data_IF_154953817904
#
_entry.id   IF_154953817904
#
_cell.length_a   1.000
_cell.length_b   1.000
_cell.length_c   1.000
_cell.angle_alpha   90.00
_cell.angle_beta   90.00
_cell.angle_gamma   90.00
#
_symmetry.space_group_name_H-M   'P 1'
#
loop_
_entity.id
_entity.type
_entity.pdbx_description
1 polymer ?
#
# COMPACT_ATOMS: atom_id res chain seq x y z
N UNK A 1 7.92 4.31 6.43
CA UNK A 1 8.91 4.58 6.77
C UNK A 1 10.35 4.49 6.41
N UNK A 2 10.82 4.80 5.71
CA UNK A 2 12.32 4.25 5.50
C UNK A 2 13.02 4.38 7.07
N UNK A 3 12.49 3.28 8.13
CA UNK A 3 12.99 3.37 9.44
C UNK A 3 13.74 2.07 9.27
N UNK A 4 13.93 1.98 10.70
CA UNK A 4 15.01 0.82 10.68
C UNK A 4 14.69 -0.82 10.21
N UNK A 5 15.10 -1.58 9.66
CA UNK A 5 15.00 -2.57 8.81
C UNK A 5 14.00 -3.54 9.94
N UNK A 6 13.09 -3.92 9.12
CA UNK A 6 12.08 -4.90 10.20
C UNK A 6 12.83 -6.18 10.74
N UNK A 7 12.21 -6.87 12.05
CA UNK A 7 13.06 -7.44 12.18
C UNK A 7 12.79 -8.98 11.67
N UNK A 8 13.96 -9.69 11.57
CA UNK A 8 14.03 -11.27 11.29
C UNK A 8 12.76 -11.79 11.49
N UNK A 9 12.37 -12.71 10.51
CA UNK A 9 11.63 -14.28 11.26
C UNK A 9 11.77 -14.51 12.22
N UNK A 10 13.32 -14.89 12.44
CA UNK A 10 13.94 -15.85 13.83
C UNK A 10 13.83 -14.83 14.75
N UNK A 11 14.04 -13.80 14.80
CA UNK A 11 13.45 -12.88 16.04
C UNK A 11 12.08 -12.63 16.57
N UNK A 12 11.62 -13.21 15.37
CA UNK A 12 9.77 -13.54 16.08
C UNK A 12 9.52 -15.07 16.23
N UNK A 13 10.17 -15.60 16.11
CA UNK A 13 10.17 -17.04 16.14
C UNK A 13 10.42 -17.04 17.75
N UNK A 14 11.71 -16.92 17.88
CA UNK A 14 12.89 -16.75 19.07
C UNK A 14 11.25 -16.28 20.43
N UNK A 15 11.12 -14.83 20.01
CA UNK A 15 10.35 -13.86 20.90
C UNK A 15 9.19 -15.32 21.62
N UNK A 16 7.74 -15.39 20.34
CA UNK A 16 7.34 -15.71 20.53
C UNK A 16 7.41 -17.68 21.48
N UNK A 17 8.38 -18.53 20.77
CA UNK A 17 8.62 -19.67 21.67
C UNK A 17 9.07 -19.97 22.68
N UNK A 18 9.73 -18.50 22.84
CA UNK A 18 10.25 -18.96 24.19
C UNK A 18 9.49 -18.25 25.55
N UNK A 19 8.48 -17.23 25.14
CA UNK A 19 7.31 -16.71 25.86
C UNK A 19 6.42 -18.01 26.36
N UNK A 20 6.47 -18.94 25.05
CA UNK A 20 4.90 -19.65 25.24
C UNK A 20 5.13 -20.71 25.87
N UNK A 21 7.39 -21.16 25.95
CA UNK A 21 7.67 -22.01 26.94
C UNK A 21 7.89 -22.11 28.55
N UNK A 22 8.33 -20.45 28.23
CA UNK A 22 8.54 -19.66 29.76
C UNK A 22 6.92 -20.05 30.50
N UNK A 23 6.05 -19.29 30.13
CA UNK A 23 4.84 -19.53 30.39
C UNK A 23 3.86 -20.84 30.39
N UNK A 24 4.57 -21.86 30.09
CA UNK A 24 3.45 -22.91 30.22
C UNK A 24 4.28 -23.68 31.11
N UNK A 25 5.61 -23.37 31.71
CA UNK A 25 6.53 -24.15 32.32
C UNK A 25 6.01 -23.34 33.97
N UNK A 26 5.34 -21.73 33.98
CA UNK A 26 5.12 -20.97 34.97
C UNK A 26 3.83 -21.82 35.53
N UNK A 27 3.45 -22.39 34.40
CA UNK A 27 1.57 -22.75 34.96
C UNK A 27 1.17 -23.72 35.19
N UNK A 28 2.80 -24.70 34.52
CA UNK A 28 2.61 -26.26 34.50
C UNK A 28 1.54 -26.63 33.69
N UNK A 29 0.95 -26.34 32.85
CA UNK A 29 0.70 -26.35 31.39
C UNK A 29 1.43 -27.26 30.38
N UNK A 30 1.23 -28.33 29.57
CA UNK A 30 1.41 -29.11 28.31
C UNK A 30 1.82 -27.39 27.44
N UNK A 31 3.16 -27.81 26.57
CA UNK A 31 3.30 -27.10 25.37
C UNK A 31 2.63 -26.97 24.23
N UNK A 32 1.70 -26.53 24.06
CA UNK A 32 0.32 -26.17 22.84
C UNK A 32 1.58 -26.41 21.45
N UNK A 33 0.48 -26.85 20.28
CA UNK A 33 0.75 -26.82 19.19
C UNK A 33 1.06 -25.18 18.89
N UNK A 34 2.05 -24.94 18.01
CA UNK A 34 1.77 -23.14 17.99
C UNK A 34 1.62 -23.33 16.29
N UNK A 35 0.15 -22.58 15.44
CA UNK A 35 0.19 -22.28 14.11
C UNK A 35 0.08 -20.78 14.26
N UNK A 36 0.61 -20.35 13.11
CA UNK A 36 1.36 -18.84 12.54
C UNK A 36 0.59 -19.15 11.15
N UNK A 37 -0.21 -17.84 11.08
CA UNK A 37 -0.82 -17.21 9.78
C UNK A 37 -0.20 -15.85 9.26
N UNK A 38 1.28 -16.11 8.28
CA UNK A 38 1.88 -14.76 8.06
C UNK A 38 0.77 -14.52 6.96
N UNK A 39 0.68 -13.33 6.64
CA UNK A 39 -0.15 -12.93 5.56
C UNK A 39 0.87 -12.25 4.94
N UNK A 40 0.30 -10.41 5.59
CA UNK A 40 1.10 -9.27 5.09
C UNK A 40 3.20 -9.80 4.59
N UNK A 41 3.42 -10.42 5.68
CA UNK A 41 4.86 -10.40 5.28
C UNK A 41 5.45 -11.16 4.63
N UNK A 42 4.48 -12.08 3.85
CA UNK A 42 4.69 -12.87 2.89
C UNK A 42 5.14 -12.45 1.30
N UNK A 43 3.87 -11.42 1.25
CA UNK A 43 3.10 -10.70 -0.25
C UNK A 43 2.91 -9.28 -0.64
N UNK A 44 3.45 -8.90 0.78
CA UNK A 44 2.99 -6.82 0.47
C UNK A 44 3.79 -6.49 -0.25
N UNK A 45 5.35 -6.82 0.06
CA UNK A 45 6.43 -6.05 -0.86
C UNK A 45 6.29 -6.88 -1.91
N UNK A 46 5.64 -7.71 -2.55
CA UNK A 46 5.66 -7.81 -3.72
C UNK A 46 4.63 -7.53 -4.89
N UNK A 47 3.85 -6.39 -4.32
CA UNK A 47 2.79 -6.01 -4.83
C UNK A 47 2.87 -3.88 -4.84
N UNK A 48 3.07 -3.92 -5.50
CA UNK A 48 2.64 -2.54 -6.61
C UNK A 48 1.49 -2.07 -7.24
N UNK A 49 1.51 -0.57 -6.44
CA UNK A 49 -0.36 -0.13 -7.33
C UNK A 49 0.50 0.86 -8.51
N UNK A 50 -0.36 0.94 -9.29
CA UNK A 50 -0.19 2.37 -10.39
C UNK A 50 -1.26 2.88 -10.25
N UNK A 51 -1.08 3.83 -10.45
CA UNK A 51 -2.20 4.97 -10.77
C UNK A 51 -1.58 6.01 -11.84
N UNK A 52 -2.24 6.92 -12.49
CA UNK A 52 -2.33 7.95 -13.37
C UNK A 52 -2.84 9.34 -12.77
N UNK A 53 -1.52 9.79 -12.81
CA UNK A 53 -1.79 11.43 -12.10
C UNK A 53 -2.41 11.82 -12.91
N UNK A 54 -3.80 12.62 -12.44
CA UNK A 54 -4.97 13.50 -13.50
C UNK A 54 -4.32 14.99 -13.01
N UNK A 55 -5.52 15.78 -12.14
CA UNK A 55 -5.18 16.89 -11.79
C UNK A 55 -3.78 17.60 -10.46
N UNK A 56 -2.88 18.51 -10.68
CA UNK A 56 -2.26 18.98 -10.10
C UNK A 56 -2.74 20.46 -9.47
N UNK A 57 -3.17 20.75 -8.39
CA UNK A 57 -4.22 21.44 -7.76
C UNK A 57 -3.24 22.10 -6.15
N UNK A 58 -3.10 23.57 -6.49
CA UNK A 58 -2.54 24.36 -5.48
C UNK A 58 -3.86 24.67 -4.96
N UNK A 59 -3.95 24.70 -3.06
CA UNK A 59 -5.16 25.33 -2.25
C UNK A 59 -3.99 26.33 -1.74
N UNK A 60 -4.22 27.29 -1.65
CA UNK A 60 -3.01 28.52 -1.29
C UNK A 60 -3.09 28.57 0.32
N UNK A 61 -1.75 28.54 0.87
CA UNK A 61 -1.75 28.13 2.28
C UNK A 61 -2.61 27.31 2.81
N UNK A 62 -2.57 26.31 2.01
CA UNK A 62 -3.24 24.92 3.05
C UNK A 62 -2.35 23.67 1.91
N UNK A 63 -2.23 23.42 1.22
CA UNK A 63 -1.22 22.52 -0.05
C UNK A 63 -1.23 22.14 -1.33
N UNK A 64 -0.75 21.88 -2.02
CA UNK A 64 -1.04 20.98 -2.87
C UNK A 64 -1.57 19.50 -3.04
N UNK A 65 -2.56 18.65 -3.99
CA UNK A 65 -3.51 17.96 -4.49
C UNK A 65 -3.01 17.51 -5.62
N UNK A 66 -2.77 16.26 -5.81
CA UNK A 66 -2.89 15.56 -7.16
C UNK A 66 -3.63 14.34 -6.48
N UNK A 67 -4.47 14.80 -7.92
CA UNK A 67 -5.34 13.55 -8.62
C UNK A 67 -4.71 12.68 -9.07
N UNK A 68 -5.47 11.35 -8.97
CA UNK A 68 -4.92 10.06 -9.29
C UNK A 68 -6.40 9.60 -9.90
N UNK A 69 -6.09 8.55 -11.29
CA UNK A 69 -7.23 7.97 -11.79
C UNK A 69 -7.84 6.56 -11.04
N UNK A 70 -7.42 6.20 -9.89
CA UNK A 70 -8.10 5.18 -8.54
C UNK A 70 -8.08 6.07 -7.19
N UNK A 71 -8.27 5.12 -6.01
CA UNK A 71 -8.01 6.12 -4.44
C UNK A 71 -8.54 4.88 -3.69
N UNK A 72 -10.02 4.94 -3.03
CA UNK A 72 -10.10 4.64 -1.47
C UNK A 72 -10.93 3.26 -2.21
N UNK A 73 -11.57 2.92 -2.95
CA UNK A 73 -11.85 1.69 -3.75
C UNK A 73 -11.37 0.65 -3.83
N UNK A 74 -9.52 1.04 -4.55
CA UNK A 74 -8.55 0.33 -4.86
C UNK A 74 -7.57 -0.45 -3.71
N UNK A 75 -7.60 0.96 -2.56
CA UNK A 75 -6.82 0.94 -1.28
C UNK A 75 -7.56 1.02 -0.64
N UNK A 76 -8.64 0.71 0.58
CA UNK A 76 -9.37 1.35 1.78
C UNK A 76 -8.51 1.30 2.84
N UNK A 77 -7.17 1.22 2.55
CA UNK A 77 -5.96 0.91 4.02
C UNK A 77 -5.82 2.48 4.77
N UNK A 78 -5.55 3.60 4.10
CA UNK A 78 -5.24 4.88 4.31
C UNK A 78 -6.75 5.56 4.98
N UNK A 79 -7.70 5.79 4.99
CA UNK A 79 -8.73 5.65 5.00
C UNK A 79 -9.72 4.95 6.08
N UNK A 80 -9.43 3.69 6.09
CA UNK A 80 -10.05 2.67 6.98
C UNK A 80 -9.30 2.50 8.44
N UNK A 81 -7.67 2.60 8.09
CA UNK A 81 -6.69 2.20 9.25
C UNK A 81 -5.73 3.29 9.65
N UNK A 82 -5.70 4.86 8.64
CA UNK A 82 -4.73 5.98 9.10
C UNK A 82 -3.67 5.02 8.58
N UNK A 83 -3.44 4.04 7.04
CA UNK A 83 -2.50 3.32 7.02
C UNK A 83 -1.57 4.28 6.44
N UNK A 84 -0.14 4.73 6.67
CA UNK A 84 0.73 5.14 5.89
C UNK A 84 0.91 4.63 4.85
N UNK A 85 1.37 5.42 3.51
CA UNK A 85 1.59 4.45 2.60
C UNK A 85 2.90 5.56 1.56
N UNK A 86 3.60 4.96 0.86
CA UNK A 86 4.81 5.76 0.34
C UNK A 86 4.50 5.83 -1.02
N UNK A 87 5.15 6.55 -1.92
CA UNK A 87 4.87 6.21 -3.29
C UNK A 87 5.91 7.09 -3.84
N UNK A 88 6.05 6.92 -4.85
CA UNK A 88 7.07 7.30 -6.09
C UNK A 88 6.64 7.90 -7.38
N UNK A 89 7.16 8.83 -8.27
CA UNK A 89 6.74 8.55 -10.03
C UNK A 89 7.92 7.80 -10.78
N UNK A 90 7.07 7.08 -10.96
CA UNK A 90 7.74 5.97 -11.88
C UNK A 90 8.63 5.93 -13.00
N UNK A 91 8.05 7.29 -13.71
CA UNK A 91 8.80 7.62 -14.75
C UNK A 91 9.74 9.36 -14.53
N UNK A 92 9.89 9.21 -13.18
CA UNK A 92 10.38 10.52 -12.73
C UNK A 92 12.15 9.92 -11.52
N UNK A 93 12.31 8.91 -11.02
CA UNK A 93 12.36 8.64 -10.51
C UNK A 93 13.60 8.64 -10.33
N UNK A 94 14.88 9.65 -10.74
CA UNK A 94 15.76 10.67 -10.59
C UNK A 94 15.38 11.89 -10.55
N UNK A 95 14.48 12.51 -10.47
CA UNK A 95 14.15 13.58 -10.23
C UNK A 95 14.43 14.08 -9.04
N UNK A 96 14.53 15.03 -8.50
CA UNK A 96 14.84 15.86 -7.54
C UNK A 96 13.19 15.95 -6.68
N UNK A 97 13.19 15.71 -5.70
CA UNK A 97 12.15 15.97 -5.07
C UNK A 97 11.98 17.67 -4.58
N UNK A 98 10.80 18.47 -4.97
CA UNK A 98 10.83 19.62 -5.06
C UNK A 98 9.39 20.19 -3.67
N UNK A 99 8.85 19.75 -3.34
CA UNK A 99 7.65 19.84 -2.55
C UNK A 99 7.32 19.01 -1.60
N UNK A 100 6.20 18.83 -0.87
CA UNK A 100 5.15 17.89 -0.03
C UNK A 100 3.80 18.12 -0.68
N UNK A 101 3.45 17.18 -1.14
CA UNK A 101 2.21 17.05 -2.25
C UNK A 101 0.99 15.92 -1.54
N UNK A 102 -0.21 15.62 -1.37
CA UNK A 102 -1.07 14.93 -0.84
C UNK A 102 -1.68 14.74 -1.89
N UNK A 103 -1.75 13.43 -2.19
CA UNK A 103 -2.36 11.99 -3.40
C UNK A 103 -3.52 12.04 -2.81
N UNK A 104 -5.02 12.54 -3.75
CA UNK A 104 -6.06 12.36 -3.76
C UNK A 104 -7.05 11.59 -4.56
N UNK A 105 -7.85 10.16 -4.49
CA UNK A 105 -8.33 9.68 -5.20
C UNK A 105 -9.45 10.33 -5.91
N UNK A 106 -9.93 9.09 -7.10
CA UNK A 106 -11.04 9.95 -7.59
C UNK A 106 -12.54 10.04 -6.66
N UNK A 107 -12.80 9.69 -5.95
CA UNK A 107 -13.99 9.25 -5.89
C UNK A 107 -14.93 10.72 -4.80
N UNK A 108 -16.10 10.88 -4.96
CA UNK A 108 -16.95 11.97 -3.72
C UNK A 108 -16.85 11.60 -2.50
N UNK A 109 -16.00 11.50 -1.92
CA UNK A 109 -15.65 11.52 -0.37
C UNK A 109 -14.36 11.77 0.30
N UNK A 110 -14.59 12.18 1.25
CA UNK A 110 -13.54 13.62 2.24
C UNK A 110 -12.43 12.53 2.43
N UNK A 111 -12.86 11.29 2.65
CA UNK A 111 -11.56 9.93 2.99
C UNK A 111 -10.73 9.78 1.89
N UNK A 112 -10.83 10.19 0.70
CA UNK A 112 -10.18 9.51 -0.59
C UNK A 112 -8.84 10.10 -0.09
N UNK A 113 -8.18 10.24 0.32
CA UNK A 113 -7.13 10.74 0.32
C UNK A 113 -5.78 9.15 0.75
N UNK A 114 -5.14 8.84 -0.31
CA UNK A 114 -4.23 7.99 -0.28
C UNK A 114 -3.29 8.34 0.46
N UNK A 115 -2.12 8.93 0.10
CA UNK A 115 -1.22 9.97 0.76
C UNK A 115 -1.36 11.44 1.18
N UNK A 116 -0.79 11.54 2.07
CA UNK A 116 -0.82 12.90 3.04
C UNK A 116 0.67 13.54 3.21
N UNK A 117 0.88 14.58 2.41
CA UNK A 117 2.19 15.51 2.41
C UNK A 117 3.56 14.74 2.48
N UNK A 118 3.75 13.57 1.28
CA UNK A 118 4.51 12.99 0.62
C UNK A 118 5.76 14.16 -0.14
N UNK A 119 6.60 13.83 -0.08
CA UNK A 119 7.78 14.39 -1.13
C UNK A 119 7.97 13.77 -2.22
N UNK A 120 7.90 14.62 -3.33
CA UNK A 120 7.47 14.77 -4.93
C UNK A 120 8.54 15.47 -5.33
N UNK A 121 9.53 14.53 -6.67
CA UNK A 121 9.32 15.38 -7.87
C UNK A 121 8.30 16.14 -8.51
N UNK A 122 8.21 17.54 -9.32
CA UNK A 122 6.88 18.08 -9.69
C UNK A 122 5.91 16.92 -10.47
N UNK A 123 4.90 16.84 -9.67
CA UNK A 123 4.05 16.00 -10.61
C UNK A 123 3.19 16.51 -11.83
N UNK A 124 2.83 15.25 -12.65
CA UNK A 124 2.45 16.56 -13.90
C UNK A 124 1.18 15.85 -14.42
N UNK A 125 0.04 16.07 -15.38
CA UNK A 125 -0.75 15.04 -15.37
C UNK A 125 0.07 13.81 -16.72
N UNK A 126 -0.38 12.80 -16.26
CA UNK A 126 -0.03 11.75 -17.14
C UNK A 126 1.05 10.80 -16.46
N UNK A 127 1.64 11.60 -15.56
CA UNK A 127 2.52 10.82 -14.40
C UNK A 127 2.19 9.59 -14.04
N UNK A 128 2.97 8.56 -13.33
CA UNK A 128 2.93 7.10 -13.01
C UNK A 128 3.57 7.11 -11.53
N UNK A 129 2.20 7.27 -10.76
CA UNK A 129 2.40 7.16 -9.65
C UNK A 129 2.42 5.81 -8.86
N UNK A 130 3.62 5.52 -8.61
CA UNK A 130 3.61 4.02 -8.21
C UNK A 130 3.49 3.70 -6.28
N UNK A 131 2.51 3.17 -5.67
CA UNK A 131 2.52 2.53 -4.73
C UNK A 131 2.76 1.49 -3.87
N UNK A 132 4.48 1.33 -3.75
CA UNK A 132 4.95 0.10 -2.99
C UNK A 132 3.81 -0.18 -1.96
N UNK A 133 3.98 -1.92 -1.57
CA UNK A 133 3.15 -2.40 -0.67
C UNK A 133 1.77 -3.19 -0.69
N UNK A 134 1.21 -2.70 -1.89
CA UNK A 134 0.40 -3.35 -2.11
C UNK A 134 -0.32 -4.92 -2.15
N UNK A 135 0.62 -5.37 -2.19
CA UNK A 135 0.59 -7.25 -2.70
C UNK A 135 -0.38 -7.90 -1.36
N UNK A 136 -0.48 -7.18 -0.23
CA UNK A 136 -1.39 -7.66 0.69
C UNK A 136 -2.91 -6.95 1.33
N UNK A 137 -3.59 -7.37 1.96
CA UNK A 137 -5.04 -6.56 1.85
C UNK A 137 -5.63 -4.91 1.18
N UNK A 138 -4.93 -4.94 -0.13
CA UNK A 138 -5.39 -3.99 -0.98
C UNK A 138 -6.43 -4.32 -1.93
N UNK A 139 -5.96 -5.14 -3.16
CA UNK A 139 -6.65 -6.35 -3.65
C UNK A 139 -8.57 -6.89 -3.43
N UNK A 140 -7.64 -7.71 -2.24
CA UNK A 140 -8.63 -8.39 -1.32
C UNK A 140 -10.03 -7.64 -0.69
N UNK A 141 -9.66 -6.23 -0.40
CA UNK A 141 -10.48 -5.13 0.11
C UNK A 141 -10.94 -4.25 -0.55
N UNK A 142 -10.65 -4.56 -2.19
CA UNK A 142 -11.32 -3.57 -3.40
C UNK A 142 -13.08 -3.77 -3.31
N UNK A 143 -13.16 -2.35 -3.84
CA UNK A 143 -14.65 -2.71 -4.19
C UNK A 143 -14.95 -1.57 -5.06
N UNK A 144 -16.35 -2.12 -5.47
CA UNK A 144 -17.16 -1.23 -6.68
C UNK A 144 -17.63 0.35 -5.83
N UNK A 145 -16.92 0.63 -4.78
CA UNK A 145 -17.75 1.87 -4.59
C UNK A 145 -17.33 2.88 -5.81
N UNK A 146 -18.89 3.93 -5.55
CA UNK A 146 -19.33 4.49 -6.82
C UNK A 146 -19.39 3.89 -7.89
N UNK A 147 -19.45 2.28 -8.10
CA UNK A 147 -19.82 1.90 -9.24
C UNK A 147 -18.28 1.49 -10.26
N UNK A 148 -17.11 1.54 -9.54
CA UNK A 148 -16.11 1.87 -10.20
C UNK A 148 -15.15 0.16 -10.13
N UNK A 149 -15.06 0.02 -11.11
CA UNK A 149 -14.61 -1.56 -11.87
C UNK A 149 -13.20 -1.60 -11.08
N UNK A 150 -13.45 -3.04 -10.37
CA UNK A 150 -11.67 -3.57 -9.63
C UNK A 150 -10.94 -3.46 -10.71
N UNK A 151 -9.57 -3.26 -10.02
CA UNK A 151 -8.28 -3.15 -11.46
C UNK A 151 -7.84 -4.93 -11.85
N UNK A 152 -7.05 -4.45 -12.45
CA UNK A 152 -6.15 -6.09 -13.24
C UNK A 152 -5.44 -5.94 -12.57
N UNK A 153 -4.64 -7.36 -12.73
CA UNK A 153 -3.41 -7.48 -11.72
C UNK A 153 -2.83 -8.15 -12.89
N UNK A 154 -1.27 -7.66 -12.95
CA UNK A 154 -0.55 -8.20 -13.74
C UNK A 154 0.81 -8.63 -13.06
N UNK A 155 1.43 -9.80 -13.31
CA UNK A 155 2.34 -10.71 -12.69
C UNK A 155 3.77 -10.44 -13.47
N UNK A 156 4.59 -10.01 -12.95
CA UNK A 156 6.20 -9.55 -13.69
C UNK A 156 6.70 -10.12 -13.22
N UNK A 157 7.59 -11.07 -13.83
CA UNK A 157 8.62 -11.90 -13.57
C UNK A 157 9.89 -11.60 -14.77
N UNK A 158 10.90 -12.10 -14.61
CA UNK A 158 12.11 -11.84 -15.17
C UNK A 158 11.71 -11.18 -16.84
N UNK A 159 11.26 -9.66 -16.68
CA UNK A 159 10.87 -8.94 -17.58
C UNK A 159 9.69 -9.09 -18.11
N UNK A 160 8.95 -9.96 -18.05
CA UNK A 160 7.77 -10.74 -18.55
C UNK A 160 6.55 -10.35 -18.08
N UNK A 161 5.61 -9.97 -18.33
CA UNK A 161 4.66 -9.23 -18.36
C UNK A 161 3.56 -10.35 -18.12
N UNK A 162 2.48 -10.66 -17.28
CA UNK A 162 1.39 -11.41 -17.54
C UNK A 162 0.32 -11.37 -16.81
N UNK A 163 -1.09 -10.96 -17.51
CA UNK A 163 -2.29 -10.61 -16.93
C UNK A 163 -3.02 -11.96 -16.13
N UNK A 164 -2.91 -11.84 -15.06
CA UNK A 164 -3.17 -12.71 -13.94
C UNK A 164 -5.20 -12.65 -13.41
N UNK A 165 -5.29 -11.42 -13.68
CA UNK A 165 -7.07 -10.91 -13.33
C UNK A 165 -7.36 -9.82 -14.29
N UNK A 166 -8.35 -9.91 -15.25
CA UNK A 166 -8.93 -8.85 -15.71
C UNK A 166 -9.44 -8.00 -15.12
N UNK A 167 -9.19 -6.61 -15.58
CA UNK A 167 -10.37 -5.52 -15.14
C UNK A 167 -12.06 -6.52 -15.29
N UNK A 168 -12.61 -5.30 -14.31
CA UNK A 168 -13.84 -5.73 -14.32
C UNK A 168 -14.53 -4.84 -15.31
N UNK A 169 -15.23 -5.37 -16.22
CA UNK A 169 -16.59 -4.62 -17.10
C UNK A 169 -17.71 -4.68 -16.73
N UNK A 170 -18.71 -4.09 -17.68
CA UNK A 170 -20.00 -3.85 -17.56
C UNK A 170 -20.59 -5.22 -18.18
#
# INVERSE_FOLDING_TARGET
>A
TLGAPAPSVSFFAEAITTNIIRQCQRHEIPLPRLIIEPGRSIVARAGVALYTVGVVKEVPGVRYYVSIDGGMADNIRPALYGAKQEAVLANKMRAKEIGKFTIAGKFCESGDILIRDIALPQPMAGDILAVPGCGAYCLPQASNYNASFKVAVVLVNEGKARLIRRRETL
#
